data_IF_843913141615
#
_entry.id   IF_843913141615
#
_cell.length_a   1.000
_cell.length_b   1.000
_cell.length_c   1.000
_cell.angle_alpha   90.00
_cell.angle_beta   90.00
_cell.angle_gamma   90.00
#
_symmetry.space_group_name_H-M   'P 1'
#
loop_
_entity.id
_entity.type
_entity.pdbx_description
1 polymer ?
#
# COMPACT_ATOMS: atom_id res chain seq x y z
N UNK A 1 -3.10 23.13 1.87
CA UNK A 1 -2.61 22.46 3.24
C UNK A 1 -1.72 21.13 2.46
N UNK A 2 -0.28 21.30 2.88
CA UNK A 2 0.61 20.89 2.50
C UNK A 2 0.79 19.29 2.55
N UNK A 3 0.96 18.36 1.75
CA UNK A 3 0.32 17.04 1.99
C UNK A 3 2.50 16.51 2.44
N UNK A 4 2.17 16.48 3.43
CA UNK A 4 3.68 15.70 3.42
C UNK A 4 4.12 14.34 2.55
N UNK A 5 4.81 14.55 1.30
CA UNK A 5 4.55 13.35 0.78
C UNK A 5 5.31 12.71 1.59
N UNK A 6 4.96 11.94 1.72
CA UNK A 6 6.02 10.11 2.00
C UNK A 6 6.82 9.69 1.44
N UNK A 7 8.32 10.09 1.13
CA UNK A 7 9.30 9.55 0.42
C UNK A 7 9.87 8.16 0.73
N UNK A 8 9.39 7.23 0.47
CA UNK A 8 9.51 5.54 0.53
C UNK A 8 10.89 5.70 -0.46
N UNK A 9 11.71 5.00 0.67
CA UNK A 9 12.87 4.57 0.15
C UNK A 9 12.58 3.16 -0.26
N UNK A 10 12.55 2.77 -1.59
CA UNK A 10 12.23 1.19 -1.80
C UNK A 10 13.56 0.42 -1.67
N UNK A 11 13.50 -0.35 -1.25
CA UNK A 11 14.50 -1.25 -0.91
C UNK A 11 14.64 -3.06 -1.78
N UNK A 12 15.16 -3.23 -2.54
CA UNK A 12 15.06 -4.40 -3.52
C UNK A 12 15.22 -5.99 -2.74
N UNK A 13 14.78 -5.74 -1.59
CA UNK A 13 14.73 -6.93 -0.76
C UNK A 13 12.64 -7.61 -0.98
N UNK A 14 12.66 -8.58 -1.41
CA UNK A 14 11.78 -9.51 -1.31
C UNK A 14 11.21 -10.23 -0.15
N UNK A 15 9.99 -10.62 -0.21
CA UNK A 15 9.86 -11.51 0.97
C UNK A 15 8.25 -12.08 0.49
N UNK A 16 8.05 -13.35 0.44
CA UNK A 16 6.81 -14.07 0.58
C UNK A 16 5.95 -13.61 2.14
N UNK A 17 5.00 -12.75 1.65
CA UNK A 17 3.75 -12.57 3.20
C UNK A 17 2.59 -13.68 3.15
N UNK A 18 2.36 -14.79 3.53
CA UNK A 18 1.16 -15.50 2.99
C UNK A 18 1.72 -15.63 1.43
N UNK A 19 0.47 -15.60 0.48
CA UNK A 19 0.12 -16.02 -0.79
C UNK A 19 1.10 -14.67 -1.44
N UNK A 20 1.57 -13.82 -1.44
CA UNK A 20 1.53 -12.36 -2.02
C UNK A 20 3.34 -12.35 -1.47
N UNK A 21 4.23 -11.80 -3.16
CA UNK A 21 5.33 -11.27 -2.93
C UNK A 21 5.28 -9.73 -2.57
N UNK A 22 6.04 -9.82 -1.52
CA UNK A 22 5.77 -8.30 -0.78
C UNK A 22 7.26 -7.94 -0.68
N UNK A 23 7.50 -6.24 -1.42
CA UNK A 23 8.83 -5.83 -1.41
C UNK A 23 8.77 -4.73 -0.54
N UNK A 24 10.13 -4.38 -0.01
CA UNK A 24 10.09 -3.73 1.55
C UNK A 24 10.22 -2.09 1.16
N UNK A 25 9.88 -1.11 1.66
CA UNK A 25 10.09 0.09 1.73
C UNK A 25 10.51 0.63 3.09
N UNK A 26 11.34 1.33 2.86
CA UNK A 26 11.83 2.35 4.63
C UNK A 26 11.48 3.77 4.19
N UNK A 27 10.75 4.22 5.59
CA UNK A 27 10.27 5.58 5.93
C UNK A 27 11.02 5.97 6.89
N UNK A 28 12.08 6.47 7.01
CA UNK A 28 12.95 7.21 8.32
C UNK A 28 12.99 5.48 9.17
N UNK A 29 12.12 5.63 10.29
CA UNK A 29 12.19 4.40 11.48
C UNK A 29 11.08 3.15 11.11
N UNK A 30 10.38 3.45 9.93
CA UNK A 30 9.03 2.70 9.26
C UNK A 30 9.59 1.87 8.85
N UNK A 31 9.04 0.83 8.18
CA UNK A 31 9.74 -0.10 7.49
C UNK A 31 8.40 -0.86 7.28
N UNK A 32 7.52 -0.88 5.93
CA UNK A 32 6.87 -0.94 4.82
C UNK A 32 7.09 -2.30 4.20
N UNK A 33 6.47 -3.27 4.27
CA UNK A 33 5.76 -4.54 3.49
C UNK A 33 5.22 -4.35 2.30
N UNK A 34 5.12 -4.10 1.09
CA UNK A 34 4.05 -3.89 -0.21
C UNK A 34 4.10 -4.98 -1.02
N UNK A 35 2.91 -5.73 -1.29
CA UNK A 35 2.24 -6.15 -2.42
C UNK A 35 2.24 -5.42 -3.56
N UNK A 36 3.14 -5.51 -4.75
CA UNK A 36 2.89 -5.02 -5.98
C UNK A 36 1.45 -5.66 -6.91
N UNK A 37 1.63 -6.99 -6.79
CA UNK A 37 0.62 -7.98 -7.11
C UNK A 37 -1.09 -7.37 -6.73
N UNK A 38 -1.61 -6.80 -5.64
CA UNK A 38 -2.16 -5.90 -5.58
C UNK A 38 -2.01 -4.52 -5.69
N UNK A 39 -2.83 -3.54 -6.94
CA UNK A 39 -2.14 -2.35 -7.18
C UNK A 39 -3.15 -1.42 -6.22
N UNK A 40 -2.93 -1.67 -5.13
CA UNK A 40 -4.23 -0.52 -4.07
C UNK A 40 -3.31 0.04 -3.32
N UNK A 41 -2.82 1.53 -3.94
CA UNK A 41 -1.64 2.46 -2.99
C UNK A 41 -1.97 2.43 -1.56
N UNK A 42 -2.89 1.41 -0.68
CA UNK A 42 -3.45 1.90 0.86
C UNK A 42 -2.77 0.90 1.56
N UNK A 43 -2.36 1.37 2.53
CA UNK A 43 -1.59 0.25 4.12
C UNK A 43 -2.43 0.92 5.25
N UNK A 44 -2.03 0.32 6.36
CA UNK A 44 -2.31 0.52 7.27
C UNK A 44 -2.11 1.68 8.10
N UNK A 45 -2.98 2.05 9.11
CA UNK A 45 -2.62 3.34 9.57
C UNK A 45 -2.55 4.53 9.16
N UNK A 46 -2.86 4.53 7.19
CA UNK A 46 -3.11 6.22 6.71
C UNK A 46 -1.75 5.68 5.89
N UNK A 47 -0.81 4.99 5.98
CA UNK A 47 0.51 4.70 5.18
C UNK A 47 0.08 4.48 3.91
N UNK A 48 0.27 4.96 2.76
CA UNK A 48 0.35 4.89 1.34
C UNK A 48 1.00 5.41 0.20
N UNK A 49 0.99 5.19 -0.87
CA UNK A 49 1.72 6.28 -1.91
C UNK A 49 2.82 4.82 -2.54
N UNK A 50 2.95 3.46 -1.96
CA UNK A 50 3.36 2.65 -2.65
C UNK A 50 2.74 1.95 -3.62
N UNK A 51 3.19 1.41 -4.99
CA UNK A 51 2.99 1.10 -6.06
C UNK A 51 1.65 -0.38 -5.74
N UNK A 52 1.45 -0.71 -4.68
CA UNK A 52 0.60 -1.87 -3.81
C UNK A 52 0.44 -2.02 -2.78
N UNK A 53 -0.22 -2.74 -2.16
CA UNK A 53 -1.00 -2.97 -0.78
C UNK A 53 0.16 -2.81 0.18
N UNK A 54 0.14 -1.88 1.24
CA UNK A 54 0.94 -2.40 2.20
C UNK A 54 0.18 -3.64 3.20
N UNK A 55 1.04 -4.66 3.01
CA UNK A 55 0.62 -5.91 3.65
C UNK A 55 1.41 -6.50 5.46
N UNK A 56 2.48 -5.50 5.17
CA UNK A 56 3.45 -5.62 6.76
C UNK A 56 3.67 -4.18 7.27
N UNK A 57 3.34 -3.65 8.12
CA UNK A 57 4.22 -2.33 8.63
C UNK A 57 4.52 -2.05 9.97
N UNK A 58 6.13 -1.81 10.22
CA UNK A 58 6.46 -2.15 11.51
C UNK A 58 7.07 -0.68 11.79
N UNK A 59 6.54 -0.12 13.10
CA UNK A 59 6.64 1.64 13.54
C UNK A 59 8.15 1.30 14.75
N UNK A 60 9.56 1.58 14.53
CA UNK A 60 10.34 1.52 15.06
C UNK A 60 10.72 0.29 15.94
N UNK A 61 10.60 -0.93 15.53
CA UNK A 61 10.88 -2.20 15.78
C UNK A 61 9.61 -2.90 17.14
N UNK A 62 8.94 -1.77 17.78
CA UNK A 62 7.50 -1.83 18.65
C UNK A 62 6.23 -2.14 18.37
N UNK A 63 6.35 -2.06 17.02
CA UNK A 63 4.71 -2.15 16.25
C UNK A 63 4.92 -2.49 14.93
N UNK A 64 4.22 -3.68 14.96
CA UNK A 64 4.06 -4.48 14.17
C UNK A 64 2.30 -4.31 13.48
N UNK A 65 2.28 -4.13 12.37
CA UNK A 65 1.15 -3.97 12.02
C UNK A 65 1.15 -4.99 10.46
N UNK A 66 0.13 -6.37 10.86
CA UNK A 66 0.04 -7.39 9.69
C UNK A 66 -1.35 -7.31 9.28
N UNK A 67 -1.40 -7.43 7.83
CA UNK A 67 -2.62 -8.05 7.30
C UNK A 67 -2.91 -9.12 7.46
N UNK A 68 -4.02 -9.38 8.52
CA UNK A 68 -4.72 -10.66 8.97
C UNK A 68 -6.07 -11.16 7.63
N UNK A 69 -6.62 -10.23 7.20
CA UNK A 69 -7.56 -10.64 6.52
C UNK A 69 -7.30 -9.33 5.24
N UNK A 70 -7.83 -9.73 4.22
CA UNK A 70 -7.89 -8.69 3.00
C UNK A 70 -8.95 -9.13 2.55
N UNK A 71 -10.04 -8.92 2.94
CA UNK A 71 -11.75 -8.51 2.23
C UNK A 71 -11.64 -7.83 0.79
N UNK A 72 -11.53 -7.95 -0.63
CA UNK A 72 -11.34 -7.65 -1.45
C UNK A 72 -13.29 -7.86 -2.07
N UNK A 73 -13.77 -7.52 -1.20
CA UNK A 73 -15.20 -7.69 -1.96
C UNK A 73 -15.17 -6.37 -2.84
N UNK A 74 -14.67 -6.16 -4.43
CA UNK A 74 -14.73 -5.73 -4.90
C UNK A 74 -15.90 -5.42 -5.89
N UNK A 75 -17.28 -5.08 -5.38
CA UNK A 75 -18.32 -4.13 -6.08
C UNK A 75 -17.84 -3.76 -7.00
N UNK A 76 -17.69 -4.13 -8.18
CA UNK A 76 -17.28 -3.57 -9.45
C UNK A 76 -17.98 -2.55 -10.06
N UNK A 77 -18.48 -1.51 -9.26
CA UNK A 77 -19.62 -0.68 -10.21
C UNK A 77 -19.41 0.54 -9.94
N UNK A 78 -18.31 0.99 -10.04
CA UNK A 78 -17.74 2.33 -10.50
C UNK A 78 -18.17 2.19 -12.11
N UNK A 79 -19.42 2.63 -12.36
CA UNK A 79 -19.92 3.09 -13.23
C UNK A 79 -18.71 4.02 -13.97
N UNK A 80 -17.77 4.40 -14.53
CA UNK A 80 -16.85 5.47 -14.95
C UNK A 80 -17.83 6.16 -15.65
N UNK A 81 -18.60 6.96 -15.46
CA UNK A 81 -19.32 8.11 -16.18
C UNK A 81 -18.41 8.79 -16.83
N UNK A 82 -17.91 8.37 -17.85
CA UNK A 82 -16.58 9.39 -18.85
C UNK A 82 -18.09 10.39 -18.98
N UNK A 83 -18.47 11.50 -18.71
CA UNK A 83 -18.82 12.35 -19.11
C UNK A 83 -17.93 12.99 -20.32
N UNK A 84 -17.96 12.46 -21.75
CA UNK A 84 -17.05 13.39 -22.77
C UNK A 84 -18.11 14.30 -23.42
N UNK A 85 -18.31 15.42 -23.28
CA UNK A 85 -18.34 16.77 -24.49
C UNK A 85 -19.26 17.71 -23.38
N UNK A 86 -18.75 18.72 -23.61
CA UNK A 86 -18.37 20.18 -24.73
C UNK A 86 -17.99 21.10 -24.29
N UNK A 87 -16.50 21.87 -24.65
CA UNK A 87 -16.94 23.24 -25.39
C UNK A 87 -15.45 23.33 -25.98
#
# INVERSE_FOLDING_TARGET
MKSEEIKWELINETKKIGKYNCYKAKYKEIIAWYAPEIPLQFGPVGFGGLPGLIIHLEYGGFVDFSVKSLDLNLKKDIVIKNLRKEN
#
